data_IF_872869615503
#
_entry.id   IF_872869615503
#
_cell.length_a   1.000
_cell.length_b   1.000
_cell.length_c   1.000
_cell.angle_alpha   90.00
_cell.angle_beta   90.00
_cell.angle_gamma   90.00
#
_symmetry.space_group_name_H-M   'P 1'
#
loop_
_entity.id
_entity.type
_entity.pdbx_description
1 polymer ?
2 polymer ?
3 non-polymer ?
4 water ?
#
# COMPACT_ATOMS: atom_id res chain seq x y z
N UNK A 2 19.28 8.54 -12.17
CA UNK A 2 18.16 7.65 -11.74
C UNK A 2 17.36 8.35 -10.64
N UNK A 3 17.78 9.54 -10.24
CA UNK A 3 17.07 10.30 -9.18
C UNK A 3 16.98 9.52 -7.89
N UNK A 4 15.77 9.43 -7.32
CA UNK A 4 15.55 8.76 -6.01
C UNK A 4 15.22 7.28 -6.24
N UNK A 5 15.23 6.81 -7.48
CA UNK A 5 14.80 5.42 -7.74
C UNK A 5 15.65 4.39 -6.99
N UNK A 6 17.00 4.48 -6.94
CA UNK A 6 17.78 3.49 -6.20
C UNK A 6 17.40 3.46 -4.71
N UNK A 7 17.20 4.63 -4.11
CA UNK A 7 16.81 4.69 -2.68
C UNK A 7 15.44 4.04 -2.48
N UNK A 8 14.49 4.35 -3.37
CA UNK A 8 13.11 3.80 -3.26
C UNK A 8 13.11 2.28 -3.50
N UNK A 9 13.95 1.80 -4.42
CA UNK A 9 14.03 0.34 -4.67
C UNK A 9 14.44 -0.36 -3.37
N UNK A 10 15.42 0.18 -2.66
CA UNK A 10 15.88 -0.42 -1.38
C UNK A 10 14.76 -0.36 -0.32
N UNK A 11 14.04 0.76 -0.26
CA UNK A 11 12.93 0.90 0.71
C UNK A 11 11.88 -0.17 0.41
N UNK A 12 11.52 -0.32 -0.86
CA UNK A 12 10.49 -1.30 -1.21
C UNK A 12 10.95 -2.71 -0.86
N UNK A 13 12.23 -3.04 -1.09
CA UNK A 13 12.73 -4.34 -0.70
C UNK A 13 12.62 -4.55 0.81
N UNK A 14 12.97 -3.54 1.61
CA UNK A 14 12.80 -3.66 3.05
C UNK A 14 11.34 -3.86 3.42
N UNK A 15 10.43 -3.12 2.76
CA UNK A 15 9.01 -3.35 3.00
C UNK A 15 8.59 -4.78 2.68
N UNK A 16 9.08 -5.33 1.56
CA UNK A 16 8.71 -6.68 1.17
C UNK A 16 9.23 -7.72 2.13
N UNK A 17 10.25 -7.38 2.92
CA UNK A 17 10.78 -8.31 3.90
C UNK A 17 9.99 -8.31 5.21
N UNK A 18 8.95 -7.49 5.30
CA UNK A 18 8.10 -7.46 6.49
C UNK A 18 7.02 -8.50 6.27
N UNK A 19 7.14 -9.65 6.93
CA UNK A 19 6.25 -10.77 6.70
C UNK A 19 5.27 -10.94 7.85
N UNK A 20 4.09 -11.46 7.53
CA UNK A 20 3.14 -11.82 8.57
C UNK A 20 3.73 -12.93 9.45
N UNK A 21 3.48 -12.84 10.77
CA UNK A 21 4.09 -13.78 11.69
C UNK A 21 3.49 -15.17 11.59
N UNK A 22 2.30 -15.32 11.03
CA UNK A 22 1.65 -16.62 11.01
C UNK A 22 1.81 -17.33 9.67
N UNK A 23 1.42 -16.69 8.57
CA UNK A 23 1.46 -17.35 7.26
C UNK A 23 2.60 -16.86 6.36
N UNK A 24 3.46 -15.98 6.85
CA UNK A 24 4.64 -15.49 6.16
C UNK A 24 4.34 -14.67 4.90
N UNK A 25 3.11 -14.26 4.66
CA UNK A 25 2.90 -13.44 3.47
C UNK A 25 3.58 -12.08 3.64
N UNK A 26 4.23 -11.55 2.60
CA UNK A 26 4.76 -10.19 2.71
C UNK A 26 3.62 -9.19 2.89
N UNK A 27 3.80 -8.28 3.84
CA UNK A 27 2.74 -7.32 4.09
C UNK A 27 2.51 -6.39 2.91
N UNK A 28 3.48 -6.32 1.99
CA UNK A 28 3.34 -5.56 0.75
C UNK A 28 2.41 -6.20 -0.26
N UNK A 29 2.02 -7.46 -0.07
CA UNK A 29 1.36 -8.26 -1.10
C UNK A 29 0.20 -7.53 -1.75
N UNK A 30 -0.78 -7.11 -0.94
CA UNK A 30 -1.97 -6.50 -1.50
C UNK A 30 -1.70 -5.13 -2.08
N UNK A 31 -0.59 -4.50 -1.70
CA UNK A 31 -0.28 -3.15 -2.13
C UNK A 31 0.55 -3.10 -3.42
N UNK A 32 0.92 -4.24 -3.98
CA UNK A 32 1.82 -4.23 -5.13
C UNK A 32 1.19 -3.61 -6.36
N UNK A 33 -0.12 -3.75 -6.54
CA UNK A 33 -0.80 -3.22 -7.71
C UNK A 33 -2.21 -2.81 -7.33
N UNK A 34 -2.84 -2.02 -8.19
CA UNK A 34 -4.19 -1.60 -7.93
C UNK A 34 -5.16 -2.77 -8.09
N UNK A 35 -6.31 -2.71 -7.41
CA UNK A 35 -7.34 -3.75 -7.61
C UNK A 35 -7.82 -3.71 -9.05
N UNK A 36 -8.35 -4.86 -9.49
CA UNK A 36 -8.96 -4.94 -10.81
C UNK A 36 -10.32 -4.30 -10.77
N UNK A 37 -10.64 -3.52 -11.81
CA UNK A 37 -11.96 -2.94 -11.89
C UNK A 37 -13.05 -3.99 -11.98
N UNK A 38 -12.76 -5.15 -12.58
CA UNK A 38 -13.75 -6.23 -12.65
C UNK A 38 -14.12 -6.72 -11.25
N UNK A 39 -13.11 -7.03 -10.43
CA UNK A 39 -13.39 -7.60 -9.11
C UNK A 39 -14.00 -6.55 -8.17
N UNK A 40 -13.55 -5.31 -8.26
CA UNK A 40 -13.96 -4.24 -7.36
C UNK A 40 -14.45 -3.07 -8.19
N UNK A 41 -15.65 -3.18 -8.75
CA UNK A 41 -16.14 -2.13 -9.67
C UNK A 41 -16.30 -0.78 -9.00
N UNK A 42 -16.51 -0.74 -7.70
CA UNK A 42 -16.70 0.52 -7.01
C UNK A 42 -15.39 1.13 -6.52
N UNK A 43 -14.28 0.39 -6.62
CA UNK A 43 -13.04 0.86 -6.02
C UNK A 43 -12.64 2.23 -6.54
N UNK A 44 -12.73 2.43 -7.85
CA UNK A 44 -12.30 3.67 -8.47
C UNK A 44 -13.35 4.76 -8.38
N UNK A 45 -14.56 4.40 -7.96
CA UNK A 45 -15.52 5.42 -7.58
C UNK A 45 -15.30 5.90 -6.15
N UNK A 46 -14.95 4.97 -5.27
CA UNK A 46 -14.82 5.25 -3.84
C UNK A 46 -13.47 5.90 -3.54
N UNK A 47 -12.39 5.43 -4.17
CA UNK A 47 -11.04 5.91 -3.88
C UNK A 47 -10.67 6.98 -4.91
N UNK A 48 -10.53 8.22 -4.44
CA UNK A 48 -10.31 9.35 -5.33
C UNK A 48 -8.88 9.39 -5.89
N UNK A 49 -7.88 8.94 -5.11
CA UNK A 49 -6.49 8.98 -5.58
C UNK A 49 -5.88 7.60 -5.41
N UNK A 50 -6.09 6.71 -6.38
CA UNK A 50 -5.52 5.36 -6.28
C UNK A 50 -4.00 5.41 -6.25
N UNK A 51 -3.41 4.48 -5.51
CA UNK A 51 -1.97 4.39 -5.40
C UNK A 51 -1.57 2.97 -5.05
N UNK A 52 -0.45 2.53 -5.61
CA UNK A 52 0.09 1.20 -5.32
C UNK A 52 1.59 1.24 -5.46
N UNK A 53 2.25 0.17 -5.00
CA UNK A 53 3.71 0.15 -5.03
C UNK A 53 4.23 0.18 -6.46
N UNK A 54 3.57 -0.52 -7.38
CA UNK A 54 4.07 -0.51 -8.76
C UNK A 54 4.05 0.89 -9.36
N UNK A 55 3.01 1.66 -9.02
CA UNK A 55 2.93 3.05 -9.48
C UNK A 55 4.03 3.89 -8.86
N UNK A 56 4.29 3.70 -7.55
CA UNK A 56 5.35 4.45 -6.89
C UNK A 56 6.68 4.20 -7.56
N UNK A 57 7.03 2.93 -7.79
CA UNK A 57 8.29 2.61 -8.45
C UNK A 57 8.37 3.22 -9.84
N UNK A 58 7.29 3.11 -10.63
CA UNK A 58 7.30 3.67 -11.97
C UNK A 58 7.49 5.18 -11.93
N UNK A 59 6.86 5.86 -10.96
CA UNK A 59 6.95 7.31 -10.89
C UNK A 59 8.33 7.75 -10.45
N UNK A 60 9.04 6.90 -9.70
CA UNK A 60 10.41 7.26 -9.37
C UNK A 60 11.32 7.03 -10.57
N UNK A 61 11.01 6.02 -11.39
CA UNK A 61 11.80 5.81 -12.61
C UNK A 61 11.59 6.91 -13.63
N UNK A 62 10.35 7.33 -13.84
CA UNK A 62 10.05 8.24 -14.94
C UNK A 62 10.14 9.70 -14.55
N UNK A 63 10.57 10.00 -13.33
CA UNK A 63 10.81 11.36 -12.89
C UNK A 63 9.60 12.08 -12.33
N UNK A 64 8.45 11.42 -12.25
CA UNK A 64 7.27 12.04 -11.64
C UNK A 64 7.49 12.32 -10.17
N UNK A 65 8.13 11.41 -9.45
CA UNK A 65 8.56 11.66 -8.08
C UNK A 65 10.06 11.83 -8.11
N UNK A 66 10.53 12.99 -7.68
CA UNK A 66 11.96 13.26 -7.59
C UNK A 66 12.44 13.43 -6.15
N UNK A 67 11.54 13.45 -5.17
CA UNK A 67 11.91 13.69 -3.80
C UNK A 67 11.29 12.63 -2.90
N UNK A 68 11.96 12.39 -1.76
CA UNK A 68 11.40 11.45 -0.79
C UNK A 68 10.08 11.96 -0.23
N UNK A 69 9.90 13.28 -0.21
CA UNK A 69 8.63 13.86 0.30
C UNK A 69 7.47 13.33 -0.55
N UNK A 70 7.66 13.31 -1.87
CA UNK A 70 6.61 12.82 -2.78
C UNK A 70 6.34 11.34 -2.51
N UNK A 71 7.39 10.56 -2.32
CA UNK A 71 7.22 9.11 -2.04
C UNK A 71 6.48 8.94 -0.72
N UNK A 72 6.82 9.75 0.28
CA UNK A 72 6.15 9.64 1.60
C UNK A 72 4.66 9.94 1.45
N UNK A 73 4.31 10.99 0.70
CA UNK A 73 2.88 11.35 0.50
C UNK A 73 2.17 10.24 -0.27
N UNK A 74 2.82 9.66 -1.28
CA UNK A 74 2.19 8.57 -2.06
C UNK A 74 1.95 7.35 -1.17
N UNK A 75 2.92 7.00 -0.33
CA UNK A 75 2.72 5.84 0.59
C UNK A 75 1.60 6.16 1.58
N UNK A 76 1.57 7.39 2.10
CA UNK A 76 0.53 7.77 3.09
C UNK A 76 -0.85 7.61 2.45
N UNK A 77 -0.99 8.08 1.21
CA UNK A 77 -2.27 7.97 0.53
C UNK A 77 -2.65 6.52 0.33
N UNK A 78 -1.66 5.70 -0.07
CA UNK A 78 -1.91 4.29 -0.31
C UNK A 78 -2.44 3.63 0.96
N UNK A 79 -1.82 3.91 2.11
CA UNK A 79 -2.25 3.30 3.37
C UNK A 79 -3.59 3.86 3.82
N UNK A 80 -3.81 5.16 3.63
CA UNK A 80 -5.12 5.73 3.94
C UNK A 80 -6.21 5.14 3.07
N UNK A 81 -5.91 4.87 1.79
CA UNK A 81 -6.90 4.22 0.95
C UNK A 81 -7.26 2.86 1.52
N UNK A 82 -6.25 2.11 1.99
CA UNK A 82 -6.52 0.78 2.52
C UNK A 82 -7.38 0.85 3.77
N UNK A 83 -7.10 1.81 4.64
CA UNK A 83 -7.85 1.92 5.88
C UNK A 83 -9.27 2.42 5.66
N UNK A 84 -9.48 3.22 4.61
CA UNK A 84 -10.81 3.71 4.27
C UNK A 84 -11.66 2.62 3.64
N UNK A 85 -11.06 1.78 2.81
CA UNK A 85 -11.82 0.83 2.01
C UNK A 85 -12.12 -0.45 2.77
N UNK A 86 -11.19 -0.92 3.61
CA UNK A 86 -11.29 -2.24 4.24
C UNK A 86 -11.73 -2.16 5.70
N UNK A 87 -12.35 -3.25 6.17
CA UNK A 87 -12.82 -3.32 7.55
C UNK A 87 -11.64 -3.29 8.53
N UNK A 88 -11.86 -2.64 9.68
CA UNK A 88 -10.87 -2.68 10.74
C UNK A 88 -10.62 -4.12 11.15
N UNK A 89 -9.35 -4.46 11.40
CA UNK A 89 -9.00 -5.80 11.80
C UNK A 89 -8.87 -6.80 10.67
N UNK A 90 -9.29 -6.44 9.46
CA UNK A 90 -9.11 -7.34 8.33
C UNK A 90 -7.63 -7.42 7.98
N UNK A 91 -7.25 -8.45 7.23
CA UNK A 91 -5.84 -8.62 6.93
C UNK A 91 -5.26 -7.44 6.18
N UNK A 92 -6.04 -6.82 5.28
CA UNK A 92 -5.51 -5.71 4.51
C UNK A 92 -5.30 -4.51 5.42
N UNK A 93 -6.24 -4.25 6.31
CA UNK A 93 -6.15 -3.14 7.24
C UNK A 93 -4.94 -3.31 8.16
N UNK A 94 -4.74 -4.52 8.68
CA UNK A 94 -3.61 -4.79 9.57
C UNK A 94 -2.30 -4.61 8.82
N UNK A 95 -2.23 -5.12 7.60
CA UNK A 95 -0.99 -4.97 6.83
C UNK A 95 -0.69 -3.50 6.58
N UNK A 96 -1.73 -2.69 6.32
CA UNK A 96 -1.53 -1.27 6.10
C UNK A 96 -0.94 -0.63 7.36
N UNK A 97 -1.50 -0.96 8.52
CA UNK A 97 -1.03 -0.34 9.76
C UNK A 97 0.39 -0.78 10.10
N UNK A 98 0.69 -2.07 9.95
CA UNK A 98 2.02 -2.55 10.27
C UNK A 98 3.06 -1.98 9.31
N UNK A 99 2.75 -1.93 8.01
CA UNK A 99 3.69 -1.36 7.06
C UNK A 99 3.85 0.13 7.27
N UNK A 100 2.76 0.84 7.58
CA UNK A 100 2.86 2.26 7.79
C UNK A 100 3.72 2.56 9.00
N UNK A 101 3.66 1.74 10.04
CA UNK A 101 4.53 1.99 11.18
C UNK A 101 5.99 1.79 10.77
N UNK A 102 6.25 0.77 9.94
CA UNK A 102 7.60 0.54 9.46
C UNK A 102 8.08 1.69 8.59
N UNK A 103 7.24 2.18 7.68
CA UNK A 103 7.72 3.25 6.80
C UNK A 103 7.90 4.56 7.58
N UNK A 104 7.07 4.81 8.59
CA UNK A 104 7.26 5.99 9.41
C UNK A 104 8.66 5.99 10.04
N UNK A 105 9.07 4.85 10.59
CA UNK A 105 10.40 4.76 11.18
C UNK A 105 11.48 4.90 10.11
N UNK A 106 11.26 4.29 8.93
CA UNK A 106 12.25 4.40 7.86
C UNK A 106 12.46 5.86 7.47
N UNK A 107 11.37 6.62 7.30
CA UNK A 107 11.50 8.02 6.92
C UNK A 107 12.20 8.81 8.02
N UNK A 108 11.90 8.53 9.28
CA UNK A 108 12.57 9.22 10.36
C UNK A 108 14.08 9.00 10.29
N UNK A 109 14.50 7.75 10.10
CA UNK A 109 15.91 7.43 10.07
C UNK A 109 16.61 8.03 8.86
N UNK A 110 15.88 8.31 7.78
CA UNK A 110 16.47 8.82 6.56
C UNK A 110 16.25 10.31 6.37
N UNK A 111 15.80 11.00 7.42
CA UNK A 111 15.52 12.42 7.33
C UNK A 111 16.44 13.20 8.25
N UNK B 1 -2.21 -10.45 10.47
CA UNK B 1 -3.32 -11.38 10.35
C UNK B 1 -3.15 -12.19 9.07
N UNK B 2 -3.44 -13.49 9.14
CA UNK B 2 -3.32 -14.35 7.98
C UNK B 2 -4.14 -13.80 6.81
N UNK B 3 -3.54 -13.90 5.62
CA UNK B 3 -4.22 -13.45 4.40
C UNK B 3 -5.52 -14.24 4.20
N UNK B 4 -6.56 -13.55 3.71
CA UNK B 4 -7.79 -14.26 3.36
C UNK B 4 -7.49 -15.29 2.28
N UNK B 5 -8.22 -16.41 2.34
CA UNK B 5 -7.84 -17.58 1.53
C UNK B 5 -7.85 -17.28 0.03
N UNK B 6 -8.76 -16.43 -0.44
CA UNK B 6 -8.77 -16.11 -1.86
C UNK B 6 -7.73 -15.07 -2.24
N UNK B 7 -7.10 -14.44 -1.26
CA UNK B 7 -6.33 -13.22 -1.49
C UNK B 7 -7.16 -11.97 -1.73
N UNK B 8 -8.47 -12.03 -1.52
CA UNK B 8 -9.34 -10.88 -1.77
C UNK B 8 -9.42 -9.87 -0.64
N UNK B 9 -9.95 -8.68 -0.93
CA UNK B 9 -9.98 -7.59 0.03
C UNK B 9 -11.18 -7.70 0.97
N UNK B 10 -11.31 -6.74 1.89
CA UNK B 10 -12.42 -6.78 2.83
C UNK B 10 -13.21 -5.46 2.83
N UNK B 11 -13.93 -5.19 1.74
CA UNK B 11 -14.62 -3.90 1.58
C UNK B 11 -15.68 -3.64 2.63
N UNK B 12 -15.67 -2.43 3.19
CA UNK B 12 -16.61 -2.09 4.26
C UNK B 12 -18.03 -2.06 3.71
N UNK B 13 -18.96 -2.57 4.52
CA UNK B 13 -20.36 -2.62 4.09
C UNK B 13 -20.93 -1.24 3.80
N UNK B 14 -20.52 -0.21 4.58
CA UNK B 14 -21.10 1.11 4.37
C UNK B 14 -20.79 1.71 3.01
N UNK B 15 -19.76 1.22 2.32
CA UNK B 15 -19.42 1.80 1.04
C UNK B 15 -20.45 1.50 -0.03
N UNK B 16 -21.35 0.53 0.21
CA UNK B 16 -22.39 0.19 -0.76
C UNK B 16 -23.30 1.37 -1.06
N UNK B 17 -23.37 2.36 -0.16
CA UNK B 17 -24.23 3.52 -0.36
C UNK B 17 -23.44 4.77 -0.74
N UNK B 18 -22.17 4.64 -1.08
CA UNK B 18 -21.29 5.79 -1.28
C UNK B 18 -21.46 6.35 -2.70
X LIG C 1 -1.51 -17.40 1.54
X LIG C 1 -0.29 -16.87 1.93
X LIG C 1 -2.47 -17.23 2.71
X LIG C 1 -3.73 -16.85 2.27
X LIG C 1 -2.47 -18.61 3.39
X LIG C 1 -2.81 -18.39 4.73
#
# INVERSE_FOLDING_TARGET
SLGIFPTVEKLVEEMREQLDEVDSHPRTSIFEKLPSKRDYPDYFKVIEKPMAIDIILKNCKNGTYKTLEEVRQALQTMFENARFYNEEGSWVYVDADKLNEFTDEWFKEHSS
TARKSTGGXAPRKQLASY
GOL C1 O1 C2 O2 C3 O3
#
